data_IF_933072484314
#
_entry.id   IF_933072484314
#
_cell.length_a   1.000
_cell.length_b   1.000
_cell.length_c   1.000
_cell.angle_alpha   90.00
_cell.angle_beta   90.00
_cell.angle_gamma   90.00
#
_symmetry.space_group_name_H-M   'P 1'
#
loop_
_entity.id
_entity.type
_entity.pdbx_description
1 polymer ?
#
# COMPACT_ATOMS: atom_id res chain seq x y z
N UNK A 1 13.31 33.44 -20.10
CA UNK A 1 12.86 32.62 -18.42
C UNK A 1 11.76 32.23 -18.75
N UNK A 2 10.24 33.09 -19.24
CA UNK A 2 9.03 32.44 -19.54
C UNK A 2 9.16 31.22 -20.38
N UNK A 3 9.89 31.21 -21.72
CA UNK A 3 9.66 29.78 -22.53
C UNK A 3 10.20 28.77 -21.78
N UNK A 4 11.51 28.93 -21.15
CA UNK A 4 12.53 27.68 -20.22
C UNK A 4 11.10 27.27 -19.15
N UNK A 5 10.48 28.01 -18.31
CA UNK A 5 9.76 27.81 -17.12
C UNK A 5 8.21 27.20 -17.72
N UNK A 6 7.92 27.43 -18.41
CA UNK A 6 6.84 26.42 -19.54
C UNK A 6 7.45 25.37 -19.46
N UNK A 7 8.77 25.27 -19.73
CA UNK A 7 9.03 23.88 -20.82
C UNK A 7 9.56 22.89 -19.66
N UNK A 8 10.14 23.61 -18.67
CA UNK A 8 10.05 23.00 -17.32
C UNK A 8 9.28 22.15 -16.82
N UNK A 9 7.74 23.28 -16.42
CA UNK A 9 6.77 22.71 -15.80
C UNK A 9 6.17 21.55 -16.67
N UNK A 10 5.77 21.71 -18.22
CA UNK A 10 5.30 20.61 -19.12
C UNK A 10 6.22 19.35 -18.78
N UNK A 11 7.99 19.29 -18.85
CA UNK A 11 8.54 17.99 -19.17
C UNK A 11 8.70 17.61 -17.78
N UNK A 12 8.73 18.36 -16.63
CA UNK A 12 8.51 17.63 -15.09
C UNK A 12 7.26 16.89 -15.01
N UNK A 13 5.94 17.14 -15.18
CA UNK A 13 4.47 17.00 -14.97
C UNK A 13 4.81 15.30 -15.35
N UNK A 14 4.14 14.80 -14.44
CA UNK A 14 3.85 13.35 -14.10
C UNK A 14 5.43 12.79 -14.15
N UNK A 15 6.75 13.06 -13.75
CA UNK A 15 8.10 12.63 -13.85
C UNK A 15 7.74 11.91 -12.60
N UNK A 16 7.98 10.28 -12.72
CA UNK A 16 8.06 10.08 -11.59
C UNK A 16 9.61 9.33 -11.50
N UNK A 17 10.90 9.00 -12.07
CA UNK A 17 11.69 8.74 -11.90
C UNK A 17 12.54 9.98 -11.81
N UNK A 18 14.33 9.96 -11.20
CA UNK A 18 15.16 10.99 -10.81
C UNK A 18 15.74 11.15 -12.40
N UNK A 19 15.93 10.11 -13.01
CA UNK A 19 16.50 10.52 -14.46
C UNK A 19 15.68 11.60 -15.16
N UNK A 20 14.71 11.33 -15.05
CA UNK A 20 13.15 12.01 -16.18
C UNK A 20 13.51 13.34 -15.77
N UNK A 21 13.56 13.60 -14.48
CA UNK A 21 14.27 15.18 -14.09
C UNK A 21 15.28 15.64 -14.61
N UNK A 22 16.25 15.09 -14.73
CA UNK A 22 17.90 15.30 -15.46
C UNK A 22 17.27 15.43 -16.61
N UNK A 23 16.74 14.67 -17.42
CA UNK A 23 16.64 14.74 -19.05
C UNK A 23 15.59 16.26 -19.14
N UNK A 24 14.41 16.36 -18.27
CA UNK A 24 14.07 17.39 -18.19
C UNK A 24 14.70 18.81 -18.17
N UNK A 25 16.17 18.67 -17.47
CA UNK A 25 16.77 19.98 -17.25
C UNK A 25 18.01 20.09 -18.44
N UNK A 26 17.78 19.14 -19.19
CA UNK A 26 19.08 18.79 -20.87
C UNK A 26 18.02 19.34 -21.56
N UNK A 27 16.60 18.91 -21.64
CA UNK A 27 15.98 19.77 -22.81
C UNK A 27 15.46 21.15 -22.72
N UNK A 28 14.99 21.43 -21.24
CA UNK A 28 15.18 23.02 -20.70
C UNK A 28 16.68 23.67 -21.26
N UNK A 29 17.23 23.10 -21.15
CA UNK A 29 18.95 23.57 -21.47
C UNK A 29 18.78 24.05 -23.18
N UNK A 30 18.61 23.17 -23.68
CA UNK A 30 18.26 22.63 -25.20
C UNK A 30 17.19 23.91 -25.79
N UNK A 31 15.97 24.30 -25.15
CA UNK A 31 15.11 25.21 -25.02
C UNK A 31 15.72 26.61 -25.07
N UNK A 32 16.39 26.37 -23.95
CA UNK A 32 17.04 28.10 -23.50
C UNK A 32 17.86 27.90 -24.16
N UNK A 33 19.35 27.60 -24.99
CA UNK A 33 19.96 27.45 -25.58
C UNK A 33 19.23 28.29 -27.22
N UNK A 34 18.35 27.53 -27.93
CA UNK A 34 17.85 28.03 -29.25
C UNK A 34 17.03 29.00 -28.90
N UNK A 35 15.98 29.21 -27.42
CA UNK A 35 15.62 30.44 -27.63
C UNK A 35 16.90 31.95 -27.61
N UNK A 36 17.70 31.40 -27.14
CA UNK A 36 18.76 32.42 -26.74
C UNK A 36 19.59 32.77 -28.09
N UNK A 37 19.72 31.83 -28.90
CA UNK A 37 20.42 32.03 -30.55
C UNK A 37 19.45 32.80 -31.27
N UNK A 38 17.94 32.42 -30.98
CA UNK A 38 17.03 33.02 -32.08
C UNK A 38 17.01 34.51 -31.45
N UNK A 39 16.81 34.89 -30.26
CA UNK A 39 16.95 35.58 -29.86
C UNK A 39 18.27 37.39 -30.35
N UNK A 40 19.07 36.58 -30.01
CA UNK A 40 20.52 36.92 -31.00
C UNK A 40 20.90 37.33 -32.25
N UNK A 41 19.95 36.12 -32.84
CA UNK A 41 19.51 36.85 -34.22
C UNK A 41 18.85 37.49 -34.90
N UNK A 42 17.92 37.95 -33.79
CA UNK A 42 16.74 38.61 -34.28
C UNK A 42 17.83 40.02 -33.94
N UNK A 43 18.30 40.39 -32.79
CA UNK A 43 18.77 41.85 -32.18
C UNK A 43 20.04 42.04 -33.65
N UNK A 44 20.71 41.05 -34.21
CA UNK A 44 21.76 41.30 -34.83
C UNK A 44 21.19 41.68 -36.25
N UNK A 45 20.39 40.91 -37.09
CA UNK A 45 20.13 41.57 -38.34
C UNK A 45 18.81 42.48 -38.25
N UNK A 46 17.95 42.59 -37.11
CA UNK A 46 16.61 43.36 -37.38
C UNK A 46 16.74 44.63 -36.50
N UNK A 47 18.15 44.93 -35.66
CA UNK A 47 18.36 46.03 -35.03
C UNK A 47 19.43 46.37 -35.14
N UNK A 48 20.68 45.88 -35.47
CA UNK A 48 22.18 46.50 -34.77
C UNK A 48 22.72 46.47 -36.70
N UNK A 49 22.49 45.50 -37.08
CA UNK A 49 22.94 45.68 -38.78
C UNK A 49 24.67 45.88 -38.36
N UNK A 50 25.40 45.98 -37.13
CA UNK A 50 26.70 45.65 -37.35
C UNK A 50 27.19 44.89 -36.92
N UNK A 51 28.47 43.91 -37.47
CA UNK A 51 29.02 43.03 -37.06
C UNK A 51 30.63 43.43 -35.92
N UNK A 52 30.36 43.07 -34.96
CA UNK A 52 31.35 43.37 -33.86
C UNK A 52 32.02 42.05 -33.39
N UNK A 53 33.11 41.89 -32.85
CA UNK A 53 33.94 40.89 -32.07
C UNK A 53 32.23 40.57 -31.06
N UNK A 54 32.19 41.67 -30.10
CA UNK A 54 31.57 41.52 -28.92
C UNK A 54 30.13 40.75 -29.67
N UNK A 55 29.21 41.25 -30.67
CA UNK A 55 28.13 40.74 -31.19
C UNK A 55 28.13 39.44 -31.65
N UNK A 56 29.61 38.81 -32.24
CA UNK A 56 29.77 37.46 -32.41
C UNK A 56 30.14 36.45 -31.30
N UNK A 57 30.61 36.99 -30.60
CA UNK A 57 31.03 36.14 -29.16
C UNK A 57 29.71 36.26 -28.18
N UNK A 58 29.20 36.94 -27.98
CA UNK A 58 28.18 37.06 -27.00
C UNK A 58 26.83 35.88 -27.33
N UNK A 59 26.82 35.77 -28.27
CA UNK A 59 25.98 34.47 -28.59
C UNK A 59 26.37 32.98 -28.05
N UNK A 60 27.68 32.82 -28.14
CA UNK A 60 28.23 32.10 -27.80
C UNK A 60 28.00 31.51 -26.02
N UNK A 61 28.12 32.87 -25.25
CA UNK A 61 28.63 32.55 -23.97
C UNK A 61 27.00 32.99 -23.46
N UNK A 62 25.76 33.35 -24.24
CA UNK A 62 24.25 33.50 -23.76
C UNK A 62 23.83 32.19 -23.72
N UNK A 63 24.37 31.19 -25.12
CA UNK A 63 23.74 29.68 -25.53
C UNK A 63 24.55 28.80 -24.44
N UNK A 64 25.92 29.14 -24.18
CA UNK A 64 26.46 28.07 -23.32
C UNK A 64 26.02 28.08 -22.02
N UNK A 65 24.91 29.37 -21.69
CA UNK A 65 24.80 29.63 -20.05
C UNK A 65 23.46 29.35 -19.84
N UNK A 66 22.53 29.38 -20.83
CA UNK A 66 21.54 28.77 -21.37
C UNK A 66 21.01 27.49 -20.89
N UNK A 67 22.25 26.62 -21.93
CA UNK A 67 21.99 25.17 -21.32
C UNK A 67 22.80 24.83 -20.34
N UNK A 68 23.83 25.35 -19.79
CA UNK A 68 24.49 24.84 -18.60
C UNK A 68 23.25 25.21 -17.75
N UNK A 69 22.84 26.53 -17.46
CA UNK A 69 21.20 26.95 -16.04
C UNK A 69 20.34 25.96 -16.65
N UNK A 70 20.15 25.33 -17.52
CA UNK A 70 18.81 24.04 -17.42
C UNK A 70 19.18 22.80 -17.11
N UNK A 71 20.48 22.46 -17.10
CA UNK A 71 21.53 21.50 -16.66
C UNK A 71 21.58 21.61 -14.75
N UNK A 72 21.87 22.80 -14.93
CA UNK A 72 21.97 23.06 -13.20
C UNK A 72 21.03 22.90 -12.59
N UNK A 73 20.15 23.51 -13.17
CA UNK A 73 18.76 23.26 -12.32
C UNK A 73 18.18 21.93 -11.87
N UNK A 74 17.90 21.29 -12.96
CA UNK A 74 18.15 20.13 -12.69
C UNK A 74 18.67 19.49 -11.23
N UNK A 75 19.86 19.77 -11.13
CA UNK A 75 20.57 18.98 -9.76
C UNK A 75 19.85 19.55 -8.59
N UNK A 76 20.35 21.22 -8.94
CA UNK A 76 19.65 22.07 -7.60
C UNK A 76 17.89 21.00 -7.73
N UNK A 77 17.22 21.10 -8.40
CA UNK A 77 15.97 20.55 -8.07
C UNK A 77 16.03 19.42 -6.94
N UNK A 78 16.79 18.13 -7.86
CA UNK A 78 17.00 17.16 -7.28
C UNK A 78 17.75 17.17 -5.62
N UNK A 79 18.61 17.91 -5.33
CA UNK A 79 19.78 18.56 -4.56
C UNK A 79 18.24 18.95 -2.90
N UNK A 80 17.25 19.75 -3.74
CA UNK A 80 16.46 20.31 -2.97
C UNK A 80 15.17 19.38 -2.24
N UNK A 81 15.25 18.20 -3.13
CA UNK A 81 13.98 17.17 -3.17
C UNK A 81 13.89 16.83 -1.44
N UNK A 82 15.11 16.19 -0.70
CA UNK A 82 15.03 16.03 0.41
C UNK A 82 14.71 16.79 1.78
N UNK A 83 15.05 18.53 0.93
CA UNK A 83 14.81 18.87 2.03
C UNK A 83 12.70 19.10 2.16
N UNK A 84 12.32 19.42 0.79
CA UNK A 84 11.12 19.08 1.03
C UNK A 84 10.30 17.58 1.35
N UNK A 85 10.83 17.11 1.04
CA UNK A 85 10.59 15.32 2.05
C UNK A 85 10.82 15.36 3.51
N UNK A 86 11.95 16.28 4.36
CA UNK A 86 11.88 16.49 6.10
C UNK A 86 10.99 17.33 5.99
N UNK A 87 10.79 18.23 4.83
CA UNK A 87 9.48 19.18 5.62
C UNK A 87 8.37 18.96 5.52
N UNK A 88 8.05 17.22 5.12
CA UNK A 88 6.70 16.84 4.94
C UNK A 88 5.89 16.20 4.21
N UNK A 89 6.41 17.07 2.90
CA UNK A 89 6.11 16.87 1.50
C UNK A 89 6.38 15.09 1.28
N UNK A 90 5.46 14.43 0.35
CA UNK A 90 5.52 13.52 0.05
C UNK A 90 5.93 13.35 -1.66
N UNK A 91 6.98 12.58 -1.84
CA UNK A 91 7.64 12.58 -2.93
C UNK A 91 7.11 11.00 -4.02
N UNK A 92 7.14 11.07 -5.40
CA UNK A 92 7.09 9.95 -5.69
C UNK A 92 8.24 8.66 -5.65
N UNK A 93 9.25 9.63 -5.49
CA UNK A 93 10.63 8.91 -4.83
C UNK A 93 10.58 8.03 -3.42
N UNK A 94 9.84 8.65 -2.74
CA UNK A 94 9.73 8.05 -1.12
C UNK A 94 8.69 7.02 -1.09
N UNK A 95 7.18 7.25 -1.75
CA UNK A 95 6.43 5.98 -2.27
C UNK A 95 7.21 4.72 -2.73
N UNK A 96 8.09 4.95 -3.73
CA UNK A 96 8.45 4.07 -4.79
C UNK A 96 9.82 3.20 -3.63
N UNK A 97 10.38 4.12 -3.02
CA UNK A 97 11.38 3.46 -2.21
C UNK A 97 10.55 2.93 -0.72
N UNK A 98 9.56 3.24 -0.42
CA UNK A 98 8.15 2.46 0.11
C UNK A 98 7.87 1.40 -0.08
N UNK A 99 7.44 1.22 -1.53
CA UNK A 99 6.91 0.17 -2.10
C UNK A 99 7.84 -1.01 -1.67
N UNK A 100 9.34 -0.82 -1.76
CA UNK A 100 9.92 -1.93 -1.25
C UNK A 100 9.42 -2.39 0.42
N UNK A 101 8.83 -3.94 0.23
CA UNK A 101 8.26 -4.66 0.91
C UNK A 101 9.75 -5.17 1.78
N UNK A 102 10.96 -4.52 1.95
CA UNK A 102 12.07 -4.86 2.48
C UNK A 102 12.26 -4.00 3.58
N UNK A 103 11.64 -2.87 3.62
CA UNK A 103 11.32 -2.16 5.10
C UNK A 103 11.19 -2.63 5.76
N UNK A 104 12.06 -2.19 7.08
CA UNK A 104 12.27 -3.03 8.54
C UNK A 104 10.43 -3.13 9.07
N UNK A 105 9.72 -2.38 9.13
CA UNK A 105 8.59 -2.62 9.60
C UNK A 105 7.42 -4.09 9.03
N UNK A 106 7.73 -3.48 7.69
CA UNK A 106 6.69 -4.71 6.78
C UNK A 106 7.70 -5.89 6.97
N UNK A 107 8.91 -6.15 7.24
CA UNK A 107 9.95 -7.65 7.26
C UNK A 107 9.42 -7.82 9.00
N UNK A 108 9.00 -6.80 9.60
CA UNK A 108 8.51 -7.37 11.18
C UNK A 108 7.24 -8.00 11.20
N UNK A 109 6.63 -7.10 9.93
CA UNK A 109 5.01 -7.78 10.38
C UNK A 109 5.19 -9.07 9.48
N UNK A 110 6.10 -9.78 8.60
CA UNK A 110 6.03 -10.56 7.87
C UNK A 110 6.56 -11.66 8.25
N UNK A 111 7.55 -11.57 9.44
CA UNK A 111 8.00 -12.01 10.82
C UNK A 111 6.95 -12.75 11.83
N UNK A 112 6.24 -11.77 12.14
CA UNK A 112 5.14 -11.82 13.09
C UNK A 112 3.83 -12.04 13.29
N UNK A 113 3.53 -11.41 11.94
CA UNK A 113 2.05 -12.05 11.38
C UNK A 113 1.92 -11.74 9.61
N UNK A 114 2.30 -13.29 9.18
CA UNK A 114 2.19 -13.59 7.86
C UNK A 114 1.25 -13.76 7.19
N UNK A 115 0.19 -13.84 7.72
CA UNK A 115 -1.16 -13.93 7.06
C UNK A 115 -1.68 -12.22 7.21
N UNK A 116 -1.39 -11.40 8.16
CA UNK A 116 -1.87 -10.28 7.78
C UNK A 116 -0.45 -9.67 6.77
N UNK A 117 0.30 -9.92 6.91
CA UNK A 117 1.33 -9.27 5.43
C UNK A 117 0.54 -9.81 4.31
N UNK A 118 0.47 -11.11 4.32
CA UNK A 118 -0.37 -11.40 2.64
C UNK A 118 -1.47 -10.73 2.38
N UNK A 119 -2.31 -10.65 3.54
CA UNK A 119 -3.42 -9.55 3.15
C UNK A 119 -3.18 -8.24 2.74
N UNK A 120 -2.67 -7.30 3.51
CA UNK A 120 -1.89 -6.59 2.84
C UNK A 120 -1.52 -5.88 1.59
N UNK A 121 -0.78 -6.66 0.91
CA UNK A 121 -0.24 -7.08 -0.09
C UNK A 121 -1.49 -7.04 -1.26
N UNK A 122 -2.07 -8.08 -1.02
CA UNK A 122 -3.60 -8.47 -2.06
C UNK A 122 -4.61 -7.20 -1.78
N UNK A 123 -4.94 -6.39 -0.57
CA UNK A 123 -5.45 -5.25 -0.39
C UNK A 123 -4.49 -4.00 -1.08
N UNK A 124 -3.29 -4.18 -1.05
CA UNK A 124 -2.48 -3.10 -1.91
C UNK A 124 -2.61 -3.52 -2.92
N UNK A 125 -2.50 -4.57 -3.54
CA UNK A 125 -3.18 -4.90 -5.36
C UNK A 125 -4.65 -4.33 -5.90
N UNK A 126 -5.22 -4.43 -4.85
CA UNK A 126 -7.11 -3.96 -5.15
C UNK A 126 -6.98 -2.78 -4.86
N UNK A 127 -6.64 -1.92 -4.29
CA UNK A 127 -6.43 -0.28 -3.89
C UNK A 127 -5.59 0.46 -5.45
N UNK A 128 -4.50 -0.48 -5.66
CA UNK A 128 -3.33 0.06 -6.46
C UNK A 128 -4.87 0.68 -7.68
N UNK A 129 -5.30 -0.72 -8.23
CA UNK A 129 -6.04 -0.81 -9.30
C UNK A 129 -7.37 -0.21 -9.29
N UNK A 130 -7.94 -0.17 -8.23
CA UNK A 130 -9.04 1.09 -7.73
C UNK A 130 -8.74 2.20 -7.78
N UNK A 131 -7.59 2.87 -7.59
CA UNK A 131 -7.28 4.28 -7.22
C UNK A 131 -7.12 4.79 -9.26
N UNK A 132 -6.04 3.28 -9.55
CA UNK A 132 -5.77 3.96 -11.06
C UNK A 132 -6.96 3.65 -11.86
N UNK A 133 -8.18 3.61 -11.85
CA UNK A 133 -9.14 3.51 -12.37
C UNK A 133 -10.14 4.57 -12.04
N UNK A 134 -9.74 5.56 -11.37
CA UNK A 134 -10.58 6.64 -11.15
C UNK A 134 -9.40 8.03 -11.19
N UNK A 135 -8.36 7.72 -11.45
CA UNK A 135 -7.33 8.76 -11.81
C UNK A 135 -6.63 9.27 -10.41
N UNK A 136 -7.00 8.59 -8.94
CA UNK A 136 -6.58 8.72 -8.45
C UNK A 136 -5.02 8.77 -7.75
N UNK A 137 -4.45 8.67 -6.81
CA UNK A 137 -2.98 8.18 -6.34
C UNK A 137 -2.63 7.04 -5.60
N UNK A 138 -3.09 6.03 -7.24
CA UNK A 138 -2.52 4.66 -7.15
C UNK A 138 -1.18 4.03 -6.49
N UNK A 139 0.01 5.15 -6.81
CA UNK A 139 1.11 4.67 -6.11
C UNK A 139 1.23 4.48 -4.55
N UNK A 140 0.55 5.90 -3.79
CA UNK A 140 0.11 6.38 -2.65
C UNK A 140 -0.95 4.88 -1.67
N UNK A 141 -1.97 5.08 -2.37
CA UNK A 141 -3.09 3.77 -2.00
C UNK A 141 -2.06 2.23 -2.04
N UNK A 142 -1.44 2.06 -2.74
CA UNK A 142 -0.77 0.84 -2.53
C UNK A 142 -0.05 0.76 -1.62
N UNK A 143 1.18 1.76 -1.42
CA UNK A 143 1.82 1.76 -0.60
C UNK A 143 1.40 1.69 0.94
N UNK A 144 0.10 2.84 1.03
CA UNK A 144 -0.40 2.81 2.61
C UNK A 144 -1.09 1.60 2.35
N UNK A 145 -1.59 0.88 2.00
CA UNK A 145 -2.31 -0.62 2.15
C UNK A 145 -1.16 -1.64 2.44
N UNK A 146 0.05 -1.26 2.02
CA UNK A 146 0.89 -2.37 2.77
C UNK A 146 1.27 -2.21 4.13
N UNK A 147 0.93 -0.90 4.08
CA UNK A 147 1.28 -0.58 5.90
C UNK A 147 0.06 -0.52 7.16
N UNK A 148 -1.25 -0.26 6.29
CA UNK A 148 -2.37 -0.49 6.94
C UNK A 148 -2.43 -1.17 8.47
N UNK A 149 -1.83 -2.43 8.39
CA UNK A 149 -1.94 -3.52 9.82
C UNK A 149 -0.79 -3.65 10.33
N UNK A 150 0.28 -3.11 10.16
CA UNK A 150 1.59 -2.87 10.84
C UNK A 150 1.63 -3.65 12.31
N UNK A 151 -0.22 -2.75 12.91
CA UNK A 151 -0.03 -2.70 14.69
C UNK A 151 -0.91 -4.26 14.79
N UNK A 152 -1.02 -5.05 14.16
CA UNK A 152 -1.54 -6.98 14.14
C UNK A 152 -0.58 -7.56 14.58
N UNK A 153 0.79 -6.70 14.12
CA UNK A 153 2.12 -7.31 14.52
C UNK A 153 2.59 -7.75 15.83
N UNK A 154 1.91 -6.83 16.82
CA UNK A 154 1.97 -6.66 18.32
C UNK A 154 1.09 -7.77 19.06
N UNK A 155 0.17 -8.00 18.44
CA UNK A 155 -0.90 -9.82 19.22
C UNK A 155 -1.53 -10.28 18.02
N UNK A 156 -0.61 -11.06 17.28
CA UNK A 156 -1.27 -11.56 15.92
C UNK A 156 -2.25 -13.16 16.66
N UNK A 157 -1.74 -13.81 17.33
CA UNK A 157 -2.89 -14.89 17.74
C UNK A 157 -4.38 -14.17 18.11
N UNK A 158 -4.62 -12.80 17.82
CA UNK A 158 -5.97 -12.46 17.93
C UNK A 158 -6.50 -12.37 16.77
N UNK A 159 -5.84 -12.03 15.60
CA UNK A 159 -6.33 -11.83 14.29
C UNK A 159 -6.33 -13.43 13.66
N UNK A 160 -7.43 -13.35 12.81
CA UNK A 160 -7.87 -15.28 12.54
C UNK A 160 -7.15 -15.71 11.45
N UNK A 161 -6.18 -14.30 10.30
CA UNK A 161 -5.29 -14.81 9.28
C UNK A 161 -3.96 -15.06 9.58
N UNK A 162 -3.52 -15.13 11.39
CA UNK A 162 -2.31 -15.58 11.58
C UNK A 162 -2.82 -16.49 12.88
N UNK A 163 -4.33 -17.24 13.21
CA UNK A 163 -4.18 -18.25 13.78
C UNK A 163 -3.92 -19.52 13.25
N UNK A 164 -2.88 -19.96 13.77
CA UNK A 164 -2.40 -21.84 13.62
C UNK A 164 -3.19 -22.60 14.46
N UNK A 165 -3.58 -23.83 14.00
CA UNK A 165 -4.14 -24.68 14.75
C UNK A 165 -5.88 -24.47 15.16
N UNK A 166 -6.34 -23.17 14.28
CA UNK A 166 -7.86 -22.91 14.86
C UNK A 166 -7.69 -22.99 16.07
N UNK A 167 -6.86 -22.70 17.36
CA UNK A 167 -7.04 -22.01 18.40
C UNK A 167 -7.76 -20.29 18.32
N UNK A 168 -9.05 -20.00 18.52
CA UNK A 168 -9.04 -19.21 18.73
C UNK A 168 -8.76 -18.24 20.01
N UNK A 169 -7.96 -17.00 20.49
CA UNK A 169 -8.24 -16.32 21.44
C UNK A 169 -9.53 -16.02 22.01
N UNK A 170 -10.02 -15.38 21.12
CA UNK A 170 -11.36 -14.59 21.78
C UNK A 170 -12.49 -15.42 22.49
N UNK A 171 -12.08 -16.60 22.29
CA UNK A 171 -13.06 -17.72 22.86
C UNK A 171 -13.79 -17.49 24.55
N UNK A 172 -12.49 -16.82 25.53
CA UNK A 172 -12.22 -17.09 26.65
C UNK A 172 -12.15 -15.38 27.16
N UNK A 173 -12.79 -14.71 26.17
CA UNK A 173 -12.99 -13.20 26.21
C UNK A 173 -14.11 -12.46 26.36
N UNK A 174 -14.18 -11.54 27.18
CA UNK A 174 -15.89 -11.16 26.96
C UNK A 174 -15.66 -9.91 25.67
N UNK A 175 -17.00 -10.10 24.91
CA UNK A 175 -17.27 -9.27 23.52
C UNK A 175 -16.53 -8.08 23.42
N UNK A 176 -16.69 -7.34 24.74
CA UNK A 176 -16.06 -5.91 24.82
C UNK A 176 -14.01 -6.06 24.96
N UNK A 177 -13.64 -6.89 25.71
CA UNK A 177 -12.57 -7.28 25.78
C UNK A 177 -11.79 -7.53 24.54
N UNK A 178 -12.78 -8.59 23.60
CA UNK A 178 -12.22 -8.36 22.45
C UNK A 178 -11.95 -7.41 20.76
N UNK A 179 -13.26 -6.42 20.95
CA UNK A 179 -13.60 -5.45 20.65
C UNK A 179 -11.99 -5.03 20.64
N UNK A 180 -11.59 -4.48 22.14
CA UNK A 180 -10.51 -3.45 22.39
C UNK A 180 -9.16 -3.99 21.92
N UNK A 181 -9.03 -5.41 22.13
CA UNK A 181 -7.84 -5.35 21.35
C UNK A 181 -7.92 -5.68 19.74
N UNK A 182 -9.01 -5.88 18.84
CA UNK A 182 -8.86 -5.65 17.53
C UNK A 182 -9.00 -3.88 17.18
N UNK A 183 -9.40 -3.33 18.01
CA UNK A 183 -9.51 -1.93 17.58
C UNK A 183 -7.98 -1.26 17.74
N UNK A 184 -7.54 -1.52 18.86
CA UNK A 184 -6.26 -1.27 19.48
C UNK A 184 -5.06 -1.16 18.15
N UNK A 185 -4.70 -2.11 17.14
CA UNK A 185 -4.22 -2.19 16.12
C UNK A 185 -4.26 -1.34 15.23
N UNK A 186 -4.89 0.04 15.17
CA UNK A 186 -5.10 0.98 14.75
C UNK A 186 -4.00 2.13 15.18
N UNK A 187 -4.18 1.91 16.71
CA UNK A 187 -3.72 3.02 17.20
C UNK A 187 -2.21 2.51 17.75
N UNK A 188 -1.85 1.35 17.85
CA UNK A 188 -0.60 0.67 18.01
C UNK A 188 0.07 1.20 16.40
N UNK A 189 -0.62 0.47 15.46
CA UNK A 189 -0.41 0.73 13.98
C UNK A 189 0.65 1.99 13.78
N UNK A 190 0.19 3.31 14.05
CA UNK A 190 -0.21 4.66 13.72
C UNK A 190 1.06 4.62 15.16
N UNK A 191 1.34 4.27 16.16
CA UNK A 191 2.40 4.92 16.86
C UNK A 191 3.76 4.26 16.10
N UNK A 192 3.28 2.79 15.82
CA UNK A 192 4.97 2.26 15.28
C UNK A 192 5.05 3.28 13.71
N UNK A 193 4.48 3.35 12.90
CA UNK A 193 4.37 3.95 11.64
C UNK A 193 5.02 5.09 12.13
N UNK A 194 4.81 5.83 12.98
CA UNK A 194 5.53 7.48 13.71
C UNK A 194 6.89 7.22 14.08
N UNK A 195 7.17 6.06 14.68
CA UNK A 195 8.48 6.15 15.24
C UNK A 195 9.44 5.25 14.01
N UNK A 196 8.91 4.46 12.67
CA UNK A 196 9.44 4.79 11.68
C UNK A 196 9.65 5.50 10.45
N UNK A 197 9.45 7.02 10.72
CA UNK A 197 8.94 8.09 9.76
C UNK A 197 8.72 7.91 8.92
N UNK A 198 7.05 7.30 9.42
CA UNK A 198 6.39 6.81 7.86
C UNK A 198 5.85 8.25 7.48
N UNK A 199 5.68 8.84 6.08
CA UNK A 199 5.15 10.00 5.71
C UNK A 199 3.88 10.34 6.15
N UNK A 200 3.07 11.10 6.02
CA UNK A 200 1.69 11.68 7.22
C UNK A 200 0.73 10.88 6.34
N UNK A 201 0.94 11.00 4.88
CA UNK A 201 -0.52 10.20 4.01
C UNK A 201 -0.51 8.42 4.69
N UNK A 202 0.82 7.98 4.40
CA UNK A 202 0.72 6.92 4.99
C UNK A 202 0.08 6.15 6.32
N UNK A 203 0.68 7.37 7.34
CA UNK A 203 0.29 6.85 8.75
C UNK A 203 -1.10 7.55 8.76
N UNK A 204 -1.91 8.33 8.15
CA UNK A 204 -2.87 8.78 7.75
C UNK A 204 -4.22 7.68 7.47
N UNK A 205 -3.68 7.29 6.69
CA UNK A 205 -4.29 5.79 5.95
C UNK A 205 -4.48 4.56 7.07
N UNK A 206 -3.34 4.38 7.94
CA UNK A 206 -3.56 3.31 8.81
C UNK A 206 -5.11 3.51 9.52
N UNK A 207 -5.03 4.86 10.62
CA UNK A 207 -5.91 5.85 11.29
C UNK A 207 -7.33 5.63 10.07
N UNK A 208 -7.74 5.97 9.06
CA UNK A 208 -8.52 6.07 8.44
C UNK A 208 -9.08 4.49 7.86
N UNK A 209 -8.31 3.56 7.69
CA UNK A 209 -9.04 2.58 6.80
C UNK A 209 -10.12 1.40 7.43
N UNK A 210 -10.15 2.06 8.66
CA UNK A 210 -11.75 1.34 9.17
C UNK A 210 -12.35 2.51 9.06
N UNK A 211 -12.19 3.46 9.40
CA UNK A 211 -12.96 4.65 9.24
C UNK A 211 -13.53 4.61 10.91
N UNK A 212 -14.73 4.35 10.83
CA UNK A 212 -15.85 4.50 11.89
C UNK A 212 -16.69 3.47 12.55
N UNK A 213 -15.94 2.33 11.63
CA UNK A 213 -16.76 0.83 11.34
C UNK A 213 -17.18 0.25 12.68
N UNK A 214 -17.95 -0.22 12.75
CA UNK A 214 -18.71 -1.06 13.89
C UNK A 214 -17.86 -2.86 13.78
N UNK A 215 -17.45 -2.75 14.76
CA UNK A 215 -17.16 -4.48 15.09
C UNK A 215 -18.17 -5.14 15.13
N UNK A 216 -19.22 -5.18 14.32
CA UNK A 216 -20.76 -6.59 14.41
C UNK A 216 -20.48 -7.12 14.71
N UNK A 217 -19.29 -8.16 14.76
CA UNK A 217 -19.66 -9.82 15.41
C UNK A 217 -19.35 -9.82 16.93
N UNK A 218 -18.94 -8.79 17.15
CA UNK A 218 -18.50 -8.69 18.62
C UNK A 218 -19.92 -7.68 19.95
N UNK A 219 -20.18 -7.00 19.08
CA UNK A 219 -21.10 -6.00 19.07
C UNK A 219 -22.58 -6.83 19.67
N UNK A 220 -22.90 -7.81 18.79
CA UNK A 220 -23.69 -8.91 18.59
C UNK A 220 -23.96 -10.05 18.86
N UNK A 221 -22.71 -10.29 19.66
CA UNK A 221 -21.92 -11.08 20.77
C UNK A 221 -22.36 -10.51 22.48
N UNK A 222 -22.22 -9.16 22.23
CA UNK A 222 -22.44 -8.16 23.36
C UNK A 222 -23.48 -8.29 23.93
N UNK A 223 -24.53 -8.40 22.90
CA UNK A 223 -26.30 -7.63 22.92
C UNK A 223 -27.01 -9.41 23.11
N UNK A 224 -26.69 -10.29 22.86
CA UNK A 224 -26.41 -11.61 23.46
C UNK A 224 -26.31 -12.00 24.28
N UNK A 225 -25.29 -11.19 24.74
CA UNK A 225 -25.07 -11.99 26.56
C UNK A 225 -25.51 -10.57 27.66
N UNK A 226 -26.03 -9.78 27.15
CA UNK A 226 -26.64 -8.40 27.75
C UNK A 226 -27.98 -9.22 28.82
N UNK A 227 -28.07 -8.68 29.89
CA UNK A 227 -29.33 -9.31 30.52
C UNK A 227 -30.51 -8.16 29.69
N UNK A 228 -31.49 -8.93 30.60
CA UNK A 228 -33.05 -8.36 30.03
C UNK A 228 -33.16 -7.11 30.40
N UNK A 229 -33.34 -6.23 29.56
CA UNK A 229 -33.62 -4.41 30.36
C UNK A 229 -31.85 -3.92 29.42
N UNK A 230 -30.77 -4.52 29.66
CA UNK A 230 -29.47 -4.09 29.99
C UNK A 230 -29.35 -3.25 28.28
N UNK A 231 -28.79 -2.05 27.62
CA UNK A 231 -28.40 -1.81 26.47
C UNK A 231 -26.67 -1.37 26.27
N UNK A 232 -26.57 -2.41 25.79
CA UNK A 232 -25.02 -2.39 25.04
C UNK A 232 -24.75 -1.33 24.92
N UNK A 233 -23.59 0.14 24.68
CA UNK A 233 -23.16 0.87 24.23
C UNK A 233 -22.59 0.28 22.78
N UNK A 234 -23.22 0.79 21.54
CA UNK A 234 -22.58 0.30 20.41
C UNK A 234 -21.33 1.53 19.81
N UNK A 235 -21.14 2.22 20.62
CA UNK A 235 -19.83 3.38 20.35
C UNK A 235 -18.93 2.53 21.29
N UNK A 236 -18.39 1.88 22.04
CA UNK A 236 -17.60 1.05 22.14
C UNK A 236 -17.30 -0.67 21.46
N UNK A 237 -17.89 -0.35 20.25
CA UNK A 237 -17.75 -1.47 19.05
C UNK A 237 -17.42 -0.38 18.04
N UNK A 238 -16.65 0.65 17.95
CA UNK A 238 -17.22 1.42 16.52
C UNK A 238 -15.53 1.41 16.65
N UNK A 239 -14.69 1.75 15.75
CA UNK A 239 -13.15 2.36 15.34
C UNK A 239 -13.33 3.69 16.02
N UNK A 240 -12.58 4.67 16.67
CA UNK A 240 -12.16 5.67 16.65
C UNK A 240 -11.72 6.82 15.18
N UNK A 241 -11.67 6.04 14.07
CA UNK A 241 -11.57 6.80 13.25
C UNK A 241 -10.22 7.19 13.11
N UNK A 242 -10.55 8.68 11.96
CA UNK A 242 -11.29 9.74 11.51
C UNK A 242 -11.76 8.26 10.18
N UNK A 243 -13.05 9.46 9.57
CA UNK A 243 -13.33 8.35 8.94
C UNK A 243 -12.22 8.77 7.44
N UNK A 244 -12.69 8.10 6.36
CA UNK A 244 -11.58 8.17 5.12
C UNK A 244 -12.06 9.76 4.90
N UNK A 245 -11.11 10.57 4.58
CA UNK A 245 -11.08 11.81 3.84
C UNK A 245 -10.10 11.99 2.76
N UNK A 246 -9.82 11.20 2.34
CA UNK A 246 -9.31 11.49 0.89
C UNK A 246 -9.68 10.01 -0.36
N UNK A 247 -9.53 9.97 -1.50
CA UNK A 247 -9.92 9.16 -2.83
C UNK A 247 -9.46 7.85 -1.72
N UNK A 248 -8.14 7.76 -1.75
CA UNK A 248 -6.96 6.61 -1.61
C UNK A 248 -7.46 5.85 -0.48
N UNK A 249 -8.01 6.99 0.54
CA UNK A 249 -8.41 6.10 2.04
C UNK A 249 -9.82 4.96 1.64
N UNK A 250 -10.84 5.85 1.22
CA UNK A 250 -12.24 5.44 0.87
C UNK A 250 -11.62 3.87 -0.05
N UNK A 251 -10.87 4.38 -0.99
CA UNK A 251 -10.56 2.94 -1.86
C UNK A 251 -9.79 1.95 -0.77
N UNK A 252 -8.55 2.53 -0.22
CA UNK A 252 -8.52 0.96 0.98
C UNK A 252 -9.16 0.37 1.99
N UNK A 253 -10.17 1.35 2.25
CA UNK A 253 -11.53 0.80 3.23
C UNK A 253 -12.05 -0.38 2.53
N UNK A 254 -12.36 -0.14 1.25
CA UNK A 254 -13.48 -0.76 0.55
C UNK A 254 -12.62 -2.17 0.16
N UNK A 255 -11.12 -2.35 -0.23
CA UNK A 255 -9.96 -3.09 -0.60
C UNK A 255 -9.96 -4.02 0.87
N UNK A 256 -9.41 -3.37 1.78
CA UNK A 256 -10.27 -4.67 2.86
C UNK A 256 -10.89 -5.48 2.97
N UNK A 257 -11.64 -4.54 3.16
CA UNK A 257 -13.35 -5.40 3.42
C UNK A 257 -13.65 -6.15 2.59
N UNK A 258 -13.00 -6.27 1.59
CA UNK A 258 -13.47 -7.35 -0.04
C UNK A 258 -12.25 -8.31 0.03
N UNK A 259 -11.22 -8.13 0.29
CA UNK A 259 -10.03 -9.09 0.59
C UNK A 259 -10.48 -9.87 1.79
N UNK A 260 -10.54 -9.38 2.62
CA UNK A 260 -11.42 -10.38 4.04
C UNK A 260 -12.44 -10.98 3.62
N UNK A 261 -13.42 -10.33 2.71
CA UNK A 261 -14.72 -11.40 2.53
C UNK A 261 -14.31 -12.64 1.61
N UNK A 262 -13.54 -11.78 0.38
CA UNK A 262 -12.98 -13.31 -0.44
C UNK A 262 -12.34 -14.27 0.15
N UNK A 263 -11.85 -14.19 1.13
CA UNK A 263 -11.66 -15.70 1.79
C UNK A 263 -12.38 -16.26 2.04
N UNK A 264 -14.18 -16.25 2.02
CA UNK A 264 -15.16 -16.97 2.57
C UNK A 264 -15.52 -17.64 1.44
N UNK A 265 -15.52 -17.59 0.29
CA UNK A 265 -15.89 -17.96 -0.74
C UNK A 265 -15.32 -19.25 -1.25
N UNK A 266 -16.29 -20.25 -1.35
CA UNK A 266 -15.40 -21.32 -1.67
C UNK A 266 -15.25 -21.94 -2.74
N UNK A 267 -16.24 -20.94 -4.34
CA UNK A 267 -16.05 -21.42 -5.59
C UNK A 267 -16.61 -19.75 -5.83
N UNK A 268 -15.03 -19.21 -6.29
CA UNK A 268 -15.05 -17.97 -6.76
C UNK A 268 -16.05 -17.75 -8.35
N UNK A 269 -16.41 -16.79 -8.66
CA UNK A 269 -17.01 -16.80 -9.77
C UNK A 269 -17.24 -15.55 -9.64
N UNK A 270 -17.60 -15.03 -10.91
CA UNK A 270 -18.07 -13.60 -11.51
C UNK A 270 -19.24 -12.96 -10.29
N UNK A 271 -20.39 -13.75 -11.10
CA UNK A 271 -21.63 -13.52 -10.38
C UNK A 271 -21.50 -13.50 -8.81
N UNK A 272 -20.99 -14.41 -7.89
CA UNK A 272 -20.75 -14.07 -6.90
C UNK A 272 -19.70 -13.66 -5.66
N UNK A 273 -18.58 -13.27 -6.34
CA UNK A 273 -17.93 -11.82 -6.55
C UNK A 273 -18.84 -10.23 -6.34
N UNK A 274 -18.84 -10.23 -7.54
CA UNK A 274 -20.02 -9.33 -7.90
C UNK A 274 -21.43 -9.02 -6.66
N UNK A 275 -21.90 -9.97 -6.42
CA UNK A 275 -22.75 -9.48 -5.66
C UNK A 275 -21.97 -9.81 -3.96
N UNK A 276 -21.22 -10.12 -3.69
CA UNK A 276 -20.42 -9.97 -2.36
C UNK A 276 -19.80 -8.53 -2.12
N UNK A 277 -18.98 -7.85 -3.46
CA UNK A 277 -18.76 -6.50 -3.30
C UNK A 277 -19.58 -5.40 -3.49
N UNK A 278 -20.67 -5.84 -4.30
CA UNK A 278 -21.77 -4.93 -3.79
C UNK A 278 -22.89 -4.70 -2.50
N UNK A 279 -22.63 -5.83 -1.60
CA UNK A 279 -23.28 -5.96 -0.39
C UNK A 279 -22.23 -5.10 0.53
N UNK A 280 -20.74 -4.98 0.01
CA UNK A 280 -19.99 -4.32 0.87
C UNK A 280 -20.07 -3.66 0.58
N UNK A 281 -20.18 -2.92 -0.45
CA UNK A 281 -20.23 -1.40 -0.38
C UNK A 281 -21.34 -0.29 -0.30
N UNK A 282 -22.62 -1.14 -0.12
CA UNK A 282 -23.77 -0.91 -0.35
C UNK A 282 -23.84 -0.45 1.28
N UNK A 283 -22.98 -1.64 2.25
CA UNK A 283 -23.50 -1.80 3.59
C UNK A 283 -22.02 -0.32 4.03
N UNK A 284 -20.97 0.00 3.64
CA UNK A 284 -20.21 0.96 3.86
C UNK A 284 -20.82 2.51 3.80
N UNK A 285 -21.65 2.40 2.66
CA UNK A 285 -22.24 3.83 1.72
C UNK A 285 -23.35 3.88 2.99
N UNK A 286 -24.45 2.85 3.38
CA UNK A 286 -25.21 2.62 4.38
C UNK A 286 -24.72 3.37 5.90
N UNK A 287 -23.31 2.79 6.38
CA UNK A 287 -23.01 3.28 7.41
C UNK A 287 -22.13 4.69 7.46
N UNK A 288 -22.48 5.73 6.44
CA UNK A 288 -21.95 6.86 6.70
C UNK A 288 -20.27 7.11 6.38
N UNK A 289 -19.54 6.06 6.18
CA UNK A 289 -18.15 5.95 6.02
C UNK A 289 -17.50 7.21 5.23
N UNK A 290 -18.44 7.55 3.86
CA UNK A 290 -18.12 8.26 2.79
C UNK A 290 -19.00 9.97 2.88
N UNK A 291 -19.32 10.17 4.42
CA UNK A 291 -19.81 11.92 4.61
C UNK A 291 -18.65 12.51 4.12
N UNK A 292 -17.40 12.22 4.65
CA UNK A 292 -16.01 13.10 4.60
C UNK A 292 -14.92 12.99 3.31
N UNK A 293 -15.55 11.87 2.27
CA UNK A 293 -15.03 11.12 1.79
C UNK A 293 -14.98 11.63 0.12
N UNK A 294 -13.73 12.30 -0.16
CA UNK A 294 -14.41 13.27 -1.64
C UNK A 294 -14.82 11.92 -2.96
N UNK A 295 -15.41 10.98 -2.87
CA UNK A 295 -16.08 9.89 -3.94
C UNK A 295 -16.74 9.84 -4.34
N UNK A 296 -16.98 10.28 -5.58
CA UNK A 296 -18.47 9.77 -6.02
C UNK A 296 -19.19 9.01 -6.01
N UNK A 297 -20.64 8.58 -6.49
CA UNK A 297 -20.97 6.99 -6.90
C UNK A 297 -20.69 6.36 -7.90
N UNK A 298 -20.19 7.82 -9.42
CA UNK A 298 -19.42 6.46 -10.36
C UNK A 298 -18.21 6.68 -10.28
N UNK A 299 -17.05 6.55 -9.67
CA UNK A 299 -15.87 6.28 -8.33
C UNK A 299 -16.26 5.43 -8.31
N UNK A 300 -17.08 5.31 -7.11
CA UNK A 300 -17.57 3.85 -6.41
C UNK A 300 -17.66 2.75 -7.32
N UNK A 301 -18.69 3.13 -8.22
CA UNK A 301 -19.20 2.11 -9.41
C UNK A 301 -17.82 1.41 -10.65
N UNK A 302 -16.75 2.27 -10.51
CA UNK A 302 -15.80 2.11 -11.44
C UNK A 302 -15.04 0.84 -10.27
N UNK A 303 -14.72 1.56 -9.49
CA UNK A 303 -14.06 0.96 -8.26
C UNK A 303 -13.95 -0.60 -8.37
N UNK A 304 -15.85 -0.58 -7.96
CA UNK A 304 -16.49 -2.27 -7.24
C UNK A 304 -16.24 -2.63 -9.07
N UNK A 305 -16.15 -2.21 -10.21
CA UNK A 305 -16.30 -2.99 -11.47
C UNK A 305 -14.66 -3.55 -11.58
N UNK A 306 -13.51 -2.51 -11.18
CA UNK A 306 -12.28 -3.19 -11.27
C UNK A 306 -11.84 -4.04 -9.81
N UNK A 307 -12.68 -4.16 -8.93
CA UNK A 307 -12.34 -4.97 -7.69
C UNK A 307 -12.76 -6.65 -8.27
N UNK A 308 -13.69 -6.44 -9.26
CA UNK A 308 -14.47 -7.52 -9.88
C UNK A 308 -13.29 -8.15 -10.80
N UNK A 309 -12.40 -7.66 -11.17
CA UNK A 309 -11.80 -7.42 -12.35
C UNK A 309 -10.43 -8.41 -12.31
N UNK A 310 -9.83 -7.50 -11.18
CA UNK A 310 -8.73 -8.17 -9.71
C UNK A 310 -8.96 -9.19 -9.75
N UNK A 311 -9.79 -9.55 -9.14
CA UNK A 311 -10.17 -10.55 -7.95
C UNK A 311 -10.51 -12.01 -8.65
N UNK A 312 -11.35 -11.37 -9.84
CA UNK A 312 -11.16 -12.81 -10.77
C UNK A 312 -9.80 -12.79 -11.50
N UNK A 313 -9.40 -12.57 -11.99
CA UNK A 313 -7.61 -12.74 -12.31
C UNK A 313 -6.67 -13.19 -11.09
N UNK A 314 -6.86 -12.92 -9.99
CA UNK A 314 -6.57 -13.65 -8.61
C UNK A 314 -6.75 -14.91 -8.70
N UNK A 315 -8.25 -15.25 -8.61
CA UNK A 315 -9.08 -16.52 -8.19
C UNK A 315 -8.97 -17.38 -9.73
N UNK A 316 -8.54 -16.75 -10.93
CA UNK A 316 -8.91 -17.94 -12.51
C UNK A 316 -7.18 -18.47 -12.37
N UNK A 317 -5.78 -17.99 -11.57
CA UNK A 317 -4.79 -18.64 -11.61
C UNK A 317 -5.25 -20.10 -10.56
N UNK A 318 -5.79 -20.17 -10.26
CA UNK A 318 -6.33 -21.38 -9.32
C UNK A 318 -7.06 -22.22 -9.72
N UNK A 319 -7.71 -21.87 -10.89
CA UNK A 319 -8.78 -23.09 -11.33
C UNK A 319 -7.63 -24.24 -12.23
N UNK A 320 -7.30 -25.34 -11.54
CA UNK A 320 -6.29 -26.23 -12.11
C UNK A 320 -6.14 -26.62 -13.50
N UNK A 321 -4.80 -26.78 -13.64
CA UNK A 321 -4.62 -27.52 -14.67
C UNK A 321 -5.03 -29.13 -14.18
N UNK A 322 -6.01 -29.99 -14.87
CA UNK A 322 -6.80 -31.06 -15.40
C UNK A 322 -5.74 -31.96 -15.44
N UNK A 323 -5.78 -32.92 -14.57
CA UNK A 323 -4.36 -34.13 -13.94
C UNK A 323 -4.18 -34.57 -15.48
N UNK A 324 -2.89 -34.20 -15.91
CA UNK A 324 -2.23 -35.49 -16.73
C UNK A 324 -1.75 -36.72 -15.74
N UNK A 325 -2.88 -37.33 -15.00
CA UNK A 325 -2.64 -38.04 -14.29
C UNK A 325 -3.41 -39.11 -14.67
N UNK A 326 -4.43 -39.22 -15.23
CA UNK A 326 -5.38 -39.45 -16.20
C UNK A 326 -5.83 -40.28 -17.00
N UNK A 327 -4.51 -40.01 -17.88
CA UNK A 327 -4.55 -40.54 -19.42
C UNK A 327 -3.55 -41.79 -19.85
N UNK A 328 -3.76 -42.74 -18.25
CA UNK A 328 -2.65 -44.24 -18.18
C UNK A 328 -4.31 -44.64 -18.06
N UNK A 329 -5.29 -45.16 -18.11
CA UNK A 329 -6.16 -46.02 -17.66
C UNK A 329 -7.43 -46.33 -18.51
N UNK A 330 -7.23 -46.41 -19.99
CA UNK A 330 -8.28 -46.85 -20.87
C UNK A 330 -7.23 -47.56 -22.02
N UNK A 331 -7.14 -48.24 -21.88
CA UNK A 331 -6.80 -49.78 -23.63
C UNK A 331 -7.64 -50.98 -22.92
N UNK A 332 -8.49 -51.51 -23.87
CA UNK A 332 -8.35 -52.91 -22.98
C UNK A 332 -7.44 -54.07 -24.14
N UNK A 333 -6.85 -55.00 -23.67
CA UNK A 333 -6.58 -56.17 -23.74
C UNK A 333 -5.88 -56.66 -25.28
N UNK A 334 -4.60 -57.26 -24.92
CA UNK A 334 -4.24 -58.22 -25.21
C UNK A 334 -2.77 -58.97 -24.80
N UNK A 335 -2.56 -60.48 -24.78
CA UNK A 335 -1.97 -61.29 -23.99
C UNK A 335 0.34 -60.51 -23.95
N UNK A 336 0.91 -61.42 -23.00
CA UNK A 336 2.21 -60.96 -23.01
C UNK A 336 3.01 -61.47 -23.57
N UNK A 337 4.30 -60.97 -23.69
CA UNK A 337 5.34 -61.16 -24.36
C UNK A 337 6.61 -60.35 -23.97
N UNK A 338 7.89 -60.76 -23.47
CA UNK A 338 8.87 -60.37 -23.47
C UNK A 338 10.03 -59.05 -22.95
N UNK A 339 10.35 -58.91 -22.42
CA UNK A 339 12.13 -58.62 -21.76
C UNK A 339 11.60 -56.60 -22.33
N UNK A 340 11.96 -56.16 -21.11
CA UNK A 340 13.02 -55.12 -20.60
C UNK A 340 13.14 -54.80 -19.64
N UNK A 341 13.72 -55.17 -18.50
CA UNK A 341 13.78 -54.12 -17.32
C UNK A 341 15.04 -53.42 -17.65
N UNK A 342 15.15 -51.98 -17.16
CA UNK A 342 16.50 -51.12 -17.19
C UNK A 342 15.90 -50.81 -16.06
N UNK A 343 16.87 -51.74 -15.00
CA UNK A 343 17.41 -51.05 -13.60
C UNK A 343 18.06 -49.80 -14.34
N UNK A 344 18.24 -48.54 -13.27
CA UNK A 344 19.22 -47.31 -12.64
C UNK A 344 19.37 -47.56 -11.50
N UNK A 345 20.90 -47.98 -11.34
CA UNK A 345 21.61 -48.05 -10.28
C UNK A 345 21.44 -47.18 -9.04
N UNK A 346 21.72 -46.96 -8.18
CA UNK A 346 21.62 -46.29 -6.93
C UNK A 346 23.12 -45.71 -6.28
N UNK A 347 24.00 -45.93 -7.15
CA UNK A 347 25.30 -45.08 -6.73
C UNK A 347 25.89 -44.00 -7.79
N UNK A 348 25.62 -42.78 -7.21
CA UNK A 348 25.98 -41.20 -7.00
C UNK A 348 25.02 -40.66 -6.47
N UNK A 349 25.48 -40.44 -5.04
CA UNK A 349 25.00 -39.41 -4.23
C UNK A 349 26.56 -39.05 -3.33
N UNK A 350 26.78 -37.94 -3.90
CA UNK A 350 28.25 -37.70 -2.71
C UNK A 350 27.65 -37.05 -1.50
N UNK A 351 28.58 -38.05 -0.60
CA UNK A 351 28.25 -37.58 1.10
C UNK A 351 29.12 -36.14 0.82
N UNK A 352 27.83 -35.77 1.97
CA UNK A 352 28.34 -34.82 2.75
C UNK A 352 27.50 -34.42 4.13
N UNK A 353 28.00 -35.25 4.46
CA UNK A 353 27.38 -34.68 6.33
C UNK A 353 28.31 -34.47 7.25
N UNK A 354 27.44 -33.21 7.75
CA UNK A 354 27.89 -32.96 9.19
C UNK A 354 26.66 -32.93 10.30
N UNK A 355 26.22 -33.54 10.79
CA UNK A 355 24.93 -33.65 11.94
C UNK A 355 25.81 -32.64 13.57
N UNK A 356 25.15 -31.69 13.47
CA UNK A 356 25.91 -31.06 14.90
C UNK A 356 25.77 -31.64 15.75
N UNK A 357 26.79 -32.16 16.91
CA UNK A 357 26.25 -32.80 18.12
C UNK A 357 24.99 -32.59 18.91
N UNK A 358 23.93 -33.41 19.64
CA UNK A 358 23.22 -32.83 20.46
C UNK A 358 23.68 -32.19 21.71
N UNK A 359 22.86 -31.29 22.06
CA UNK A 359 23.00 -30.34 23.32
C UNK A 359 23.34 -29.35 22.75
N UNK A 360 23.67 -28.15 21.97
CA UNK A 360 23.78 -26.58 21.51
C UNK A 360 22.27 -25.92 22.37
N UNK A 361 21.31 -26.33 22.69
CA UNK A 361 20.52 -25.72 22.50
C UNK A 361 19.98 -25.17 24.05
N UNK A 362 20.94 -24.77 24.92
CA UNK A 362 20.89 -24.60 26.08
C UNK A 362 21.29 -23.07 26.30
N UNK A 363 20.66 -22.02 27.19
CA UNK A 363 20.30 -20.62 27.17
C UNK A 363 19.89 -19.67 26.34
N UNK A 364 18.69 -19.33 26.42
CA UNK A 364 17.98 -18.60 25.92
C UNK A 364 17.30 -17.91 27.31
N UNK A 365 17.86 -16.63 27.49
CA UNK A 365 17.54 -15.60 28.45
C UNK A 365 16.09 -15.67 28.78
N UNK A 366 15.05 -16.18 30.35
CA UNK A 366 13.78 -15.95 30.55
C UNK A 366 12.88 -15.20 30.07
N UNK A 367 12.24 -15.83 29.31
CA UNK A 367 11.24 -14.72 29.11
C UNK A 367 10.58 -13.63 30.53
N UNK A 368 10.47 -12.37 30.40
CA UNK A 368 10.04 -11.20 30.99
C UNK A 368 8.77 -11.36 30.73
N UNK A 369 7.64 -12.24 32.00
CA UNK A 369 6.39 -11.95 31.72
C UNK A 369 5.80 -11.20 32.30
N UNK A 370 5.78 -9.99 32.37
CA UNK A 370 5.62 -9.03 33.05
C UNK A 370 4.50 -7.94 32.84
N UNK A 371 3.76 -8.44 32.12
CA UNK A 371 2.64 -7.54 31.77
C UNK A 371 2.21 -6.03 33.08
N UNK A 372 3.02 -5.20 32.99
CA UNK A 372 2.32 -4.21 33.78
C UNK A 372 1.17 -4.33 32.62
N UNK A 373 0.24 -4.31 33.75
CA UNK A 373 -1.44 -3.63 33.31
C UNK A 373 -1.39 -2.01 32.97
N UNK A 374 -1.34 -1.75 31.68
CA UNK A 374 -1.69 -0.38 31.73
C UNK A 374 -3.21 -0.15 31.67
N UNK A 375 -3.20 0.57 32.79
CA UNK A 375 -4.58 1.18 33.00
C UNK A 375 -5.11 2.20 32.38
N UNK A 376 -6.21 1.76 31.91
CA UNK A 376 -7.06 2.43 30.92
C UNK A 376 -7.92 3.10 30.99
N UNK A 377 -8.36 3.71 31.94
CA UNK A 377 -8.94 4.81 32.93
C UNK A 377 -8.41 6.03 32.21
N UNK A 378 -7.09 6.31 31.98
CA UNK A 378 -6.86 7.84 31.17
C UNK A 378 -6.95 8.21 30.43
N UNK A 379 -7.88 7.63 29.17
CA UNK A 379 -7.71 8.35 28.01
C UNK A 379 -9.24 9.23 28.09
N UNK A 380 -8.73 10.23 28.61
CA UNK A 380 -9.55 11.54 28.76
C UNK A 380 -8.49 13.02 28.44
N UNK A 381 -7.32 12.55 28.03
CA UNK A 381 -6.30 13.52 27.63
C UNK A 381 -5.28 13.67 26.66
N UNK A 382 -6.06 13.60 25.08
CA UNK A 382 -5.62 13.85 24.10
C UNK A 382 -5.49 15.54 23.96
N UNK A 383 -4.69 15.86 23.57
CA UNK A 383 -4.11 17.08 23.77
C UNK A 383 -4.97 17.64 22.36
N UNK A 384 -6.24 18.56 22.63
CA UNK A 384 -7.49 19.11 21.07
C UNK A 384 -6.55 20.01 20.22
N UNK A 385 -7.51 20.24 19.03
CA UNK A 385 -7.49 21.11 18.34
C UNK A 385 -6.40 21.46 16.93
N UNK A 386 -7.55 20.47 16.11
CA UNK A 386 -7.24 21.07 14.80
C UNK A 386 -8.29 21.87 14.82
N UNK A 387 -7.33 23.46 15.04
CA UNK A 387 -8.25 25.14 14.39
C UNK A 387 -7.91 25.09 12.99
N UNK A 388 -9.29 24.84 12.36
CA UNK A 388 -9.70 25.14 10.96
C UNK A 388 -9.29 26.49 10.68
N UNK A 389 -8.76 27.34 9.42
CA UNK A 389 -8.27 28.92 9.19
C UNK A 389 -9.73 29.35 9.74
N UNK A 390 -9.89 30.79 9.92
CA UNK A 390 -10.60 31.93 10.01
C UNK A 390 -11.03 32.49 8.84
N UNK A 391 -12.11 32.45 8.18
CA UNK A 391 -12.74 32.88 7.29
C UNK A 391 -12.27 34.10 6.63
N UNK A 392 -12.02 34.96 5.75
CA UNK A 392 -11.74 36.08 5.65
C UNK A 392 -12.10 36.19 3.91
#
# INVERSE_FOLDING_TARGET
YLITGVAAGSLVEGTRERISVIRAGVSVGLVGAVAALVMHFVQLFALDGEVSLASTIRPVWSTLFAFTGGVLSSFLVLGLVPLFEAAGFVTDYRLMELANLNHPLLRQLMLRAPGSYHHSVLVGTLAEAGCEAIGANALEAKVAAYFHDVGKGLKPAYFIENQRNNVNRHANLDPWRSAQVIISHVVDGGRMAREHKLPKPIVDNIYMHHGTGLLQYFYDEARRQAAPGETVDIAAFRYPGPRPSTPEAGVILLADKVEAATRTIQHPNEDNIRAMIRRIFDSVLADGQFDECPLTVQQIAVVSETFVTVLLGIHHQRIEYASTADLSRSRPGTDPSSDAFITLDSTDLPETGRVPPEGAWEELPPKDDTSEAVDYESIEHLPGALAGPPAR
#
